data_IF_229672709214
#
_entry.id   IF_229672709214
#
_cell.length_a   1.000
_cell.length_b   1.000
_cell.length_c   1.000
_cell.angle_alpha   90.00
_cell.angle_beta   90.00
_cell.angle_gamma   90.00
#
_symmetry.space_group_name_H-M   'P 1'
#
loop_
_entity.id
_entity.type
_entity.pdbx_description
1 polymer ?
#
# COMPACT_ATOMS: atom_id res chain seq x y z
N UNK A 1 -6.07 43.29 -35.56
CA UNK A 1 -6.77 43.23 -34.37
C UNK A 1 -7.11 41.71 -34.12
N UNK A 2 -7.48 40.87 -33.35
CA UNK A 2 -6.74 39.57 -33.32
C UNK A 2 -7.88 38.51 -33.96
N UNK A 3 -7.47 37.71 -34.67
CA UNK A 3 -8.66 36.68 -34.97
C UNK A 3 -8.81 35.51 -34.37
N UNK A 4 -9.89 35.20 -34.52
CA UNK A 4 -10.26 34.48 -32.80
C UNK A 4 -10.57 33.47 -33.73
N UNK A 5 -10.02 32.07 -32.83
CA UNK A 5 -9.97 30.69 -32.88
C UNK A 5 -11.51 30.03 -32.71
N UNK A 6 -12.07 29.32 -33.52
CA UNK A 6 -13.58 29.05 -32.96
C UNK A 6 -13.66 27.10 -33.81
N UNK A 7 -13.07 26.64 -33.79
CA UNK A 7 -13.03 25.52 -34.48
C UNK A 7 -13.73 24.52 -33.18
N UNK A 8 -14.68 24.02 -32.54
CA UNK A 8 -15.09 23.06 -31.67
C UNK A 8 -16.41 22.67 -31.74
N UNK A 9 -16.57 21.68 -32.74
CA UNK A 9 -17.77 20.79 -32.52
C UNK A 9 -17.32 19.35 -32.45
N UNK A 10 -17.33 18.08 -31.82
CA UNK A 10 -16.93 16.97 -30.88
C UNK A 10 -18.35 16.14 -31.88
N UNK A 11 -18.06 15.67 -32.72
CA UNK A 11 -19.04 14.30 -32.40
C UNK A 11 -18.01 12.74 -33.68
N UNK A 12 -17.87 12.27 -32.66
CA UNK A 12 -17.66 10.69 -32.91
C UNK A 12 -17.80 9.55 -32.33
N UNK A 13 -19.06 9.44 -31.71
CA UNK A 13 -19.03 8.15 -30.96
C UNK A 13 -18.43 7.02 -32.01
N UNK A 14 -17.72 5.79 -30.80
CA UNK A 14 -18.10 4.28 -31.28
C UNK A 14 -17.99 3.84 -29.76
N UNK A 15 -19.16 3.34 -29.57
CA UNK A 15 -19.51 2.42 -28.14
C UNK A 15 -19.40 1.17 -28.65
N UNK A 16 -18.55 0.47 -28.14
CA UNK A 16 -18.76 -1.00 -28.53
C UNK A 16 -17.74 -1.58 -27.93
N UNK A 17 -18.53 -3.04 -26.79
CA UNK A 17 -17.88 -3.64 -25.83
C UNK A 17 -16.93 -4.58 -26.04
N UNK A 18 -15.62 -4.85 -25.10
CA UNK A 18 -15.10 -6.27 -24.92
C UNK A 18 -14.61 -6.37 -23.47
N UNK A 19 -15.58 -6.94 -22.77
CA UNK A 19 -15.51 -7.74 -21.89
C UNK A 19 -14.91 -9.00 -21.73
N UNK A 20 -14.03 -9.54 -22.33
CA UNK A 20 -13.24 -10.48 -21.80
C UNK A 20 -12.75 -10.99 -20.24
N UNK A 21 -14.01 -11.24 -19.75
CA UNK A 21 -13.23 -12.30 -18.23
C UNK A 21 -12.63 -13.61 -18.76
N UNK A 22 -11.71 -13.53 -18.03
CA UNK A 22 -11.33 -15.15 -17.63
C UNK A 22 -9.77 -15.22 -17.66
N UNK A 23 -9.15 -15.12 -16.68
CA UNK A 23 -7.80 -16.04 -15.65
C UNK A 23 -6.39 -15.67 -16.89
N UNK A 24 -5.83 -14.36 -16.61
CA UNK A 24 -4.32 -14.54 -16.37
C UNK A 24 -3.60 -13.50 -15.14
N UNK A 25 -3.18 -15.28 -14.54
CA UNK A 25 -2.51 -15.10 -13.29
C UNK A 25 -1.09 -14.87 -14.13
N UNK A 26 -0.82 -14.38 -15.32
CA UNK A 26 0.13 -13.86 -15.85
C UNK A 26 0.85 -13.04 -15.05
N UNK A 27 1.56 -12.67 -14.50
CA UNK A 27 2.82 -11.86 -14.08
C UNK A 27 2.89 -10.66 -14.81
N UNK A 28 1.69 -9.73 -14.17
CA UNK A 28 2.16 -8.53 -14.03
C UNK A 28 3.39 -8.18 -12.88
N UNK A 29 4.48 -8.72 -12.48
CA UNK A 29 5.27 -7.77 -12.41
C UNK A 29 5.95 -7.15 -13.33
N UNK A 30 5.07 -5.53 -13.21
CA UNK A 30 5.57 -4.65 -14.36
C UNK A 30 7.22 -4.82 -14.17
N UNK A 31 7.70 -4.16 -15.34
CA UNK A 31 9.39 -4.43 -15.40
C UNK A 31 9.87 -3.28 -14.78
N UNK A 32 10.07 -3.01 -13.11
CA UNK A 32 10.68 -2.65 -12.39
C UNK A 32 11.82 -3.05 -11.44
N UNK A 33 11.58 -3.87 -11.68
CA UNK A 33 11.81 -5.39 -10.25
C UNK A 33 13.31 -6.17 -10.73
N UNK A 34 14.12 -5.53 -11.69
CA UNK A 34 15.55 -6.57 -12.14
C UNK A 34 16.27 -5.97 -10.91
N UNK A 35 16.09 -5.03 -9.93
CA UNK A 35 16.87 -5.05 -8.49
C UNK A 35 15.95 -5.54 -7.72
N UNK A 36 16.26 -6.82 -7.35
CA UNK A 36 16.04 -7.39 -6.08
C UNK A 36 16.10 -5.71 -4.91
N UNK A 37 14.23 -5.82 -4.30
CA UNK A 37 14.27 -5.13 -2.60
C UNK A 37 15.76 -5.00 -2.21
N UNK A 38 16.18 -3.87 -1.97
CA UNK A 38 17.58 -3.78 -0.81
C UNK A 38 16.66 -3.83 0.56
N UNK A 39 17.80 -4.37 1.53
CA UNK A 39 17.54 -4.66 2.54
C UNK A 39 16.91 -3.37 3.48
N UNK A 40 17.16 -1.91 3.06
CA UNK A 40 16.71 -1.10 3.84
C UNK A 40 15.46 -0.75 3.48
N UNK A 41 14.91 -1.14 1.96
CA UNK A 41 13.33 -1.37 1.87
C UNK A 41 12.51 -2.12 2.29
N UNK A 42 13.09 -3.61 2.57
CA UNK A 42 12.71 -4.42 3.30
C UNK A 42 12.48 -4.13 4.81
N UNK A 43 13.08 -3.04 5.49
CA UNK A 43 13.54 -3.25 6.83
C UNK A 43 12.04 -2.40 7.07
N UNK A 44 11.81 -0.71 5.85
CA UNK A 44 10.95 -0.40 5.82
C UNK A 44 9.72 -0.54 6.17
N UNK A 45 8.99 -1.58 5.00
CA UNK A 45 8.28 -2.55 4.56
C UNK A 45 7.68 -2.87 5.94
N UNK A 46 8.89 -3.55 6.79
CA UNK A 46 8.07 -4.18 8.01
C UNK A 46 8.03 -3.55 9.02
N UNK A 47 8.58 -2.22 9.28
CA UNK A 47 7.92 -1.21 9.84
C UNK A 47 6.52 -0.89 9.58
N UNK A 48 6.40 -0.39 8.29
CA UNK A 48 4.63 -0.18 8.00
C UNK A 48 4.11 -1.41 8.38
N UNK A 49 4.38 -2.71 8.12
CA UNK A 49 3.34 -3.88 8.63
C UNK A 49 3.79 -4.00 9.50
N UNK A 50 4.02 -3.83 11.03
CA UNK A 50 4.15 -3.53 12.02
C UNK A 50 3.04 -2.72 12.52
N UNK A 51 3.27 -1.72 12.31
CA UNK A 51 2.20 -0.27 12.30
C UNK A 51 0.80 -0.73 12.19
N UNK A 52 1.15 -1.59 10.82
CA UNK A 52 -0.83 -1.91 10.40
C UNK A 52 -1.05 -2.89 11.32
N UNK A 53 0.04 -3.18 12.26
CA UNK A 53 -0.15 -4.92 12.86
C UNK A 53 -0.52 -6.25 12.08
N UNK A 54 -0.32 -5.99 10.94
CA UNK A 54 -0.14 -7.14 10.14
C UNK A 54 0.84 -8.19 10.39
N UNK A 55 1.98 -8.00 11.03
CA UNK A 55 3.15 -8.84 11.47
C UNK A 55 2.77 -10.00 12.42
N UNK A 56 2.91 -10.99 11.98
CA UNK A 56 2.01 -12.24 12.96
C UNK A 56 3.02 -11.98 14.87
N UNK A 57 2.39 -12.07 15.74
CA UNK A 57 3.52 -12.44 16.61
C UNK A 57 3.73 -13.39 16.86
N UNK A 58 2.93 -14.92 16.48
CA UNK A 58 4.10 -16.29 16.58
C UNK A 58 3.72 -16.70 15.14
N UNK A 59 4.35 -18.03 15.40
CA UNK A 59 4.52 -18.70 14.27
C UNK A 59 3.19 -19.10 13.42
N UNK A 60 2.17 -19.66 14.64
CA UNK A 60 1.01 -20.54 14.46
C UNK A 60 -0.04 -20.04 14.17
N UNK A 61 0.03 -18.77 14.06
CA UNK A 61 -0.92 -17.55 13.83
C UNK A 61 -0.95 -17.10 12.64
N UNK A 62 -1.01 -18.09 11.41
CA UNK A 62 -0.92 -17.50 10.34
C UNK A 62 -1.78 -18.20 8.87
N UNK A 63 -2.19 -17.70 8.08
CA UNK A 63 -3.02 -16.07 8.01
C UNK A 63 -3.44 -15.28 9.39
N UNK A 64 -2.94 -14.11 9.87
CA UNK A 64 -3.61 -13.16 11.02
C UNK A 64 -4.84 -13.05 10.72
N UNK A 65 -5.67 -12.87 11.47
CA UNK A 65 -6.77 -12.56 11.87
C UNK A 65 -7.24 -11.24 11.52
N UNK A 66 -8.57 -10.58 11.32
CA UNK A 66 -8.62 -9.30 11.82
C UNK A 66 -8.42 -9.06 13.14
N UNK A 67 -8.94 -9.35 13.80
CA UNK A 67 -8.75 -9.24 15.14
C UNK A 67 -7.77 -9.81 15.98
N UNK A 68 -6.72 -10.06 15.52
CA UNK A 68 -5.20 -10.28 15.46
C UNK A 68 -4.74 -9.05 15.48
N UNK A 69 -4.89 -8.70 13.89
CA UNK A 69 -4.39 -7.08 13.35
C UNK A 69 -4.75 -6.52 14.01
N UNK A 70 -6.07 -6.29 14.51
CA UNK A 70 -6.38 -4.84 15.14
C UNK A 70 -6.04 -4.57 16.71
N UNK A 71 -5.41 -5.98 17.66
CA UNK A 71 -4.97 -5.81 18.54
C UNK A 71 -3.55 -5.55 18.93
N UNK A 72 -2.96 -6.27 17.89
CA UNK A 72 -1.26 -5.71 17.34
C UNK A 72 -0.84 -4.32 17.33
N UNK A 73 -1.71 -3.55 16.14
CA UNK A 73 -1.90 -2.11 16.23
C UNK A 73 -2.02 -1.67 17.37
N UNK A 74 -3.11 -2.00 18.38
CA UNK A 74 -3.39 -0.88 19.64
C UNK A 74 -2.18 -1.27 20.24
N UNK A 75 -1.46 -2.65 20.67
CA UNK A 75 -0.64 -2.90 21.24
C UNK A 75 0.60 -1.99 20.62
N UNK A 76 0.63 -2.13 19.15
CA UNK A 76 2.02 -1.25 19.03
C UNK A 76 1.75 0.25 19.57
N UNK A 77 0.47 1.08 19.12
CA UNK A 77 0.17 2.41 19.74
C UNK A 77 0.53 2.85 20.66
N UNK A 78 0.16 1.35 21.86
CA UNK A 78 0.49 1.81 23.15
C UNK A 78 1.87 2.10 23.03
N UNK A 79 2.27 0.88 23.04
CA UNK A 79 4.06 0.70 23.21
C UNK A 79 4.86 1.86 22.81
N UNK A 80 4.92 2.07 21.67
CA UNK A 80 5.67 2.85 20.52
C UNK A 80 5.13 4.60 20.18
N UNK A 81 3.91 4.76 20.38
CA UNK A 81 2.86 6.12 20.26
C UNK A 81 2.14 6.61 21.20
N UNK A 82 2.80 5.92 22.83
CA UNK A 82 2.14 6.36 23.89
C UNK A 82 1.44 7.74 23.54
N UNK A 83 0.23 8.17 23.98
CA UNK A 83 -0.26 9.64 24.50
C UNK A 83 -0.76 9.75 23.03
N UNK A 84 -0.91 9.54 21.54
CA UNK A 84 -1.65 10.20 20.34
C UNK A 84 -2.61 9.26 20.20
N UNK A 85 -3.18 10.00 19.21
CA UNK A 85 -5.26 9.55 19.34
C UNK A 85 -4.52 8.73 17.85
N UNK A 86 -4.13 9.09 17.14
CA UNK A 86 -3.81 8.70 15.61
C UNK A 86 -2.58 8.82 15.27
N UNK A 87 -1.87 7.46 15.79
CA UNK A 87 -0.47 7.87 15.33
C UNK A 87 -0.32 7.31 14.00
N UNK A 88 0.94 7.78 12.90
CA UNK A 88 1.22 7.29 12.02
C UNK A 88 2.32 6.89 11.79
N UNK A 89 2.85 6.67 11.19
CA UNK A 89 4.02 5.83 10.75
C UNK A 89 5.24 6.41 10.77
N UNK A 90 5.92 6.62 11.43
CA UNK A 90 7.33 7.38 12.11
C UNK A 90 8.20 7.21 11.97
N UNK A 91 9.04 8.54 12.75
CA UNK A 91 10.61 7.82 13.58
C UNK A 91 10.57 6.69 14.98
N UNK A 92 9.17 7.17 15.56
CA UNK A 92 9.12 5.93 16.49
C UNK A 92 9.07 4.74 16.05
N UNK A 93 8.77 4.52 14.69
CA UNK A 93 8.73 2.76 14.22
C UNK A 93 10.10 2.48 13.92
N UNK A 94 11.07 3.46 14.03
CA UNK A 94 12.95 3.11 13.47
C UNK A 94 13.29 2.28 14.51
N UNK A 95 13.55 1.29 14.59
CA UNK A 95 14.72 0.62 15.37
C UNK A 95 15.78 1.27 15.34
N UNK A 96 16.09 2.05 14.64
CA UNK A 96 17.68 3.01 15.07
C UNK A 96 17.48 3.68 16.10
N UNK A 97 16.12 4.47 16.51
CA UNK A 97 16.14 5.21 17.47
C UNK A 97 15.98 4.64 19.10
N UNK A 98 15.68 3.62 19.23
CA UNK A 98 15.18 3.47 20.35
C UNK A 98 16.76 2.06 21.09
#
# INVERSE_FOLDING_TARGET
MKTVKLAALFVTATLSLGIATQAAFAQTQTQTQTRGKTRADVVNELKQAQHDGTVPTSKTQYPPTGEIVARNKELHGISVHAGEKAPQADNHDSLATR
#
